data_IF_956654610238
#
_entry.id   IF_956654610238
#
_cell.length_a   1.000
_cell.length_b   1.000
_cell.length_c   1.000
_cell.angle_alpha   90.00
_cell.angle_beta   90.00
_cell.angle_gamma   90.00
#
_symmetry.space_group_name_H-M   'P 1'
#
loop_
_entity.id
_entity.type
_entity.pdbx_description
1 polymer ?
#
# COMPACT_ATOMS: atom_id res chain seq x y z
N UNK A 1 -17.58 13.76 7.38
CA UNK A 1 -16.71 13.73 6.04
C UNK A 1 -15.62 14.76 6.54
N UNK A 2 -16.03 15.91 6.86
CA UNK A 2 -15.33 17.41 6.58
C UNK A 2 -14.16 17.66 8.09
N UNK A 3 -15.25 17.07 9.19
CA UNK A 3 -14.55 17.28 10.46
C UNK A 3 -13.99 16.28 10.75
N UNK A 4 -14.09 14.84 10.61
CA UNK A 4 -12.99 13.74 10.51
C UNK A 4 -11.50 14.23 9.81
N UNK A 5 -11.22 15.20 8.91
CA UNK A 5 -10.44 15.81 8.51
C UNK A 5 -9.88 16.63 9.38
N UNK A 6 -10.47 17.69 10.17
CA UNK A 6 -10.03 18.84 10.60
C UNK A 6 -9.70 18.36 12.09
N UNK A 7 -10.40 16.88 12.54
CA UNK A 7 -9.77 16.38 13.46
C UNK A 7 -8.22 15.79 13.49
N UNK A 8 -8.03 14.80 12.51
CA UNK A 8 -7.08 14.40 12.31
C UNK A 8 -5.70 15.04 12.15
N UNK A 9 -6.10 16.34 11.19
CA UNK A 9 -4.90 17.14 11.17
C UNK A 9 -4.90 18.14 13.03
N UNK A 10 -5.67 18.29 13.61
CA UNK A 10 -5.16 18.65 14.64
C UNK A 10 -4.43 17.74 15.57
N UNK A 11 -4.97 16.89 15.50
CA UNK A 11 -4.22 15.68 16.51
C UNK A 11 -2.60 15.23 15.69
N UNK A 12 -2.49 16.04 14.17
CA UNK A 12 -1.49 15.85 14.03
C UNK A 12 -0.03 16.89 13.91
N UNK A 13 -1.05 17.77 14.70
CA UNK A 13 -0.45 19.33 14.92
C UNK A 13 0.33 19.01 16.02
N UNK A 14 -0.46 18.59 17.27
CA UNK A 14 -0.33 18.53 18.46
C UNK A 14 0.68 17.49 18.46
N UNK A 15 1.10 16.56 17.89
CA UNK A 15 1.67 15.37 18.06
C UNK A 15 3.44 15.61 17.41
N UNK A 16 3.30 16.58 16.99
CA UNK A 16 4.91 17.36 16.19
C UNK A 16 4.88 18.23 17.36
N UNK A 17 3.86 19.12 18.18
CA UNK A 17 4.55 20.36 19.08
C UNK A 17 5.44 19.86 20.44
N UNK A 18 6.08 18.83 20.41
CA UNK A 18 7.18 18.68 21.83
C UNK A 18 8.24 19.17 21.30
N UNK A 19 8.41 18.81 20.05
CA UNK A 19 10.14 19.38 20.01
C UNK A 19 9.95 19.91 18.16
N UNK A 20 9.33 20.20 17.45
CA UNK A 20 9.48 20.56 16.47
C UNK A 20 9.09 22.15 16.22
N UNK A 21 10.31 22.77 15.95
CA UNK A 21 10.23 24.45 15.77
C UNK A 21 9.20 24.87 14.85
N UNK A 22 8.66 26.42 14.83
CA UNK A 22 7.63 26.57 13.52
C UNK A 22 7.80 26.23 12.09
N UNK A 23 6.96 25.35 11.94
CA UNK A 23 6.68 24.94 10.56
C UNK A 23 6.01 25.75 9.82
N UNK A 24 6.32 26.48 8.95
CA UNK A 24 5.27 27.64 8.66
C UNK A 24 4.02 26.71 7.57
N UNK A 25 3.21 27.41 7.49
CA UNK A 25 1.79 26.60 7.49
C UNK A 25 1.70 25.94 6.39
N UNK A 26 2.04 26.89 5.15
CA UNK A 26 2.96 26.29 4.05
C UNK A 26 3.92 24.76 3.64
N UNK A 27 4.56 24.73 4.83
CA UNK A 27 5.12 23.41 5.15
C UNK A 27 4.51 22.59 5.44
N UNK A 28 3.62 22.95 6.34
CA UNK A 28 3.09 21.61 6.51
C UNK A 28 1.72 21.23 5.67
N UNK A 29 1.01 22.22 5.42
CA UNK A 29 -0.01 22.03 4.00
C UNK A 29 0.72 20.80 2.95
N UNK A 30 2.01 21.24 2.82
CA UNK A 30 2.35 20.43 1.63
C UNK A 30 3.10 18.93 2.01
N UNK A 31 3.67 18.82 3.41
CA UNK A 31 3.81 18.01 3.95
C UNK A 31 2.32 17.02 3.84
N UNK A 32 1.57 17.46 4.47
CA UNK A 32 0.05 16.57 4.62
C UNK A 32 -0.60 16.23 3.08
N UNK A 33 -0.80 17.01 2.31
CA UNK A 33 -0.55 16.74 0.68
C UNK A 33 0.11 15.63 0.35
N UNK A 34 1.59 15.78 0.56
CA UNK A 34 2.25 14.84 -0.59
C UNK A 34 2.20 13.73 0.61
N UNK A 35 1.81 13.23 1.56
CA UNK A 35 1.51 11.73 2.79
C UNK A 35 -0.03 11.47 1.85
N UNK A 36 -0.85 12.17 1.57
CA UNK A 36 -2.00 11.96 1.15
C UNK A 36 -2.19 11.37 -0.30
N UNK A 37 -1.36 11.78 -1.29
CA UNK A 37 -0.55 11.45 -2.20
C UNK A 37 0.05 9.92 -2.40
N UNK A 38 0.96 10.23 -1.25
CA UNK A 38 1.91 8.41 -1.17
C UNK A 38 0.82 7.19 -0.71
N UNK A 39 0.04 8.00 -0.03
CA UNK A 39 -1.44 6.67 0.34
C UNK A 39 -2.09 6.44 -0.94
N UNK A 40 -2.26 7.43 -1.92
CA UNK A 40 -2.83 7.11 -3.29
C UNK A 40 -2.52 6.02 -3.89
N UNK A 41 -1.12 6.11 -4.02
CA UNK A 41 -1.06 5.44 -4.72
C UNK A 41 -0.94 3.67 -5.20
N UNK A 42 -1.71 3.04 -5.54
CA UNK A 42 -1.53 1.59 -5.63
C UNK A 42 -0.13 0.81 -5.10
N UNK A 43 -0.55 -0.08 -4.50
CA UNK A 43 0.66 -0.63 -4.69
C UNK A 43 0.92 -1.89 -5.29
N UNK A 44 2.22 -2.34 -5.67
CA UNK A 44 2.46 -2.90 -6.97
C UNK A 44 3.20 -4.72 -6.66
N UNK A 45 3.24 -5.41 -7.10
CA UNK A 45 3.69 -6.79 -6.93
C UNK A 45 3.02 -7.51 -6.14
N UNK A 46 3.69 -7.76 -4.98
CA UNK A 46 3.48 -8.85 -4.37
C UNK A 46 2.42 -7.97 -3.26
N UNK A 47 1.61 -8.34 -3.09
CA UNK A 47 0.88 -7.73 -2.27
C UNK A 47 -0.64 -8.93 -1.79
N UNK A 48 -0.99 -8.82 -0.60
CA UNK A 48 -2.11 -9.00 0.05
C UNK A 48 -3.57 -9.49 -0.95
N UNK A 49 -4.31 -10.68 -1.08
CA UNK A 49 -5.40 -11.25 -1.77
C UNK A 49 -5.98 -9.62 -0.91
N UNK A 50 -6.93 -9.56 -0.06
CA UNK A 50 -7.50 -8.25 0.29
C UNK A 50 -7.42 -7.20 -0.93
N UNK A 51 -5.92 -6.76 -0.75
CA UNK A 51 -5.52 -5.48 -1.76
C UNK A 51 -5.86 -6.03 -3.05
N UNK A 52 -5.46 -7.04 -3.79
CA UNK A 52 -5.83 -7.57 -5.08
C UNK A 52 -7.18 -7.45 -5.08
N UNK A 53 -8.01 -7.89 -4.46
CA UNK A 53 -9.36 -7.33 -4.56
C UNK A 53 -9.74 -6.39 -4.75
N UNK A 54 -9.51 -5.60 -3.77
CA UNK A 54 -10.02 -4.24 -3.49
C UNK A 54 -9.81 -3.36 -4.89
N UNK A 55 -8.58 -3.83 -5.63
CA UNK A 55 -8.38 -3.22 -6.73
C UNK A 55 -9.44 -3.23 -8.24
N UNK A 56 -10.48 -4.10 -7.80
CA UNK A 56 -11.41 -4.83 -8.87
C UNK A 56 -10.53 -5.16 -10.14
N UNK A 57 -9.57 -5.41 -10.18
CA UNK A 57 -8.85 -6.34 -11.12
C UNK A 57 -9.33 -8.01 -10.96
N UNK A 58 -9.55 -8.78 -12.21
CA UNK A 58 -10.54 -10.05 -12.06
C UNK A 58 -9.14 -10.85 -11.67
N UNK A 59 -8.50 -11.25 -10.29
CA UNK A 59 -8.11 -12.16 -10.00
C UNK A 59 -7.86 -13.57 -10.26
N UNK A 60 -7.21 -13.77 -11.11
CA UNK A 60 -6.74 -15.28 -11.40
C UNK A 60 -5.78 -15.92 -11.04
N UNK A 61 -6.52 -17.31 -10.26
CA UNK A 61 -5.26 -18.44 -9.55
C UNK A 61 -4.71 -19.11 -10.48
N UNK A 62 -3.57 -19.10 -10.79
CA UNK A 62 -2.62 -20.10 -11.35
C UNK A 62 -1.74 -21.07 -10.48
N UNK A 63 -1.89 -22.12 -10.46
CA UNK A 63 -0.94 -23.35 -10.37
C UNK A 63 0.60 -23.01 -10.86
N UNK A 64 1.55 -23.18 -9.57
CA UNK A 64 3.17 -22.89 -9.77
C UNK A 64 3.52 -24.11 -9.30
N UNK A 65 4.19 -24.70 -9.55
CA UNK A 65 5.12 -26.04 -9.03
C UNK A 65 6.35 -25.71 -8.41
N UNK A 66 6.91 -26.23 -7.52
CA UNK A 66 8.41 -25.75 -6.76
C UNK A 66 9.10 -25.49 -8.14
N UNK A 67 9.60 -26.32 -9.57
CA UNK A 67 10.01 -25.87 -10.31
C UNK A 67 10.27 -24.91 -11.01
N UNK A 68 9.11 -23.91 -10.84
CA UNK A 68 8.80 -22.66 -11.87
C UNK A 68 8.31 -21.35 -10.44
N UNK A 69 8.48 -21.71 -9.50
CA UNK A 69 8.01 -20.69 -8.24
C UNK A 69 9.35 -19.17 -7.90
N UNK A 70 10.73 -20.41 -8.07
CA UNK A 70 11.55 -19.08 -8.20
C UNK A 70 11.87 -18.47 -9.41
N UNK A 71 11.53 -18.53 -10.79
CA UNK A 71 11.41 -17.82 -11.70
C UNK A 71 10.00 -16.62 -11.72
N UNK A 72 9.14 -17.29 -11.37
CA UNK A 72 7.90 -16.29 -11.08
C UNK A 72 7.86 -14.89 -10.80
N UNK A 73 8.36 -14.53 -9.51
CA UNK A 73 8.73 -12.99 -9.29
C UNK A 73 9.37 -12.35 -10.11
N UNK A 74 10.63 -12.69 -10.88
CA UNK A 74 10.77 -12.12 -11.65
C UNK A 74 10.09 -11.46 -12.89
N UNK A 75 9.16 -13.08 -13.46
CA UNK A 75 8.35 -12.33 -14.55
C UNK A 75 7.71 -11.65 -14.36
N UNK A 76 6.89 -11.54 -12.63
CA UNK A 76 5.74 -10.67 -12.80
C UNK A 76 6.35 -9.50 -12.47
N UNK A 77 7.68 -9.61 -12.00
CA UNK A 77 7.72 -8.13 -12.07
C UNK A 77 7.95 -7.65 -13.89
N UNK A 78 8.99 -8.22 -14.15
CA UNK A 78 8.88 -7.54 -15.30
C UNK A 78 7.63 -6.88 -16.50
N UNK A 79 6.51 -7.85 -16.09
CA UNK A 79 5.19 -7.62 -16.83
C UNK A 79 4.14 -6.86 -15.98
N UNK A 80 4.72 -6.03 -14.72
CA UNK A 80 4.27 -5.50 -13.56
C UNK A 80 2.91 -6.34 -13.03
N UNK A 81 2.80 -7.50 -12.57
CA UNK A 81 1.84 -8.22 -12.58
C UNK A 81 2.06 -7.87 -10.69
N UNK A 82 0.46 -8.02 -10.46
CA UNK A 82 0.44 -7.84 -8.97
C UNK A 82 -0.23 -9.45 -8.48
N UNK A 83 0.44 -9.99 -7.37
CA UNK A 83 0.19 -11.16 -7.13
C UNK A 83 0.70 -11.59 -5.37
N UNK A 84 -0.36 -12.71 -5.33
CA UNK A 84 -0.11 -12.81 -3.59
C UNK A 84 0.46 -14.45 -3.85
N UNK A 85 0.96 -14.86 -3.08
CA UNK A 85 1.56 -16.35 -3.04
C UNK A 85 0.89 -17.10 -1.85
N UNK A 86 0.13 -17.80 -1.92
CA UNK A 86 -0.60 -19.32 -0.96
C UNK A 86 0.03 -20.59 -1.23
N UNK A 87 0.65 -21.30 0.00
CA UNK A 87 0.98 -22.25 -0.08
C UNK A 87 -0.01 -23.19 0.57
N UNK A 88 -0.21 -24.24 -0.19
CA UNK A 88 -1.24 -25.44 -0.50
C UNK A 88 -0.47 -26.55 0.88
N UNK A 89 -0.81 -26.61 1.72
CA UNK A 89 -0.06 -27.49 2.34
C UNK A 89 -1.38 -28.84 1.68
N UNK A 90 -0.87 -29.94 1.28
CA UNK A 90 -1.54 -31.47 0.87
C UNK A 90 -1.94 -31.81 2.18
N UNK A 91 -3.47 -31.68 2.31
CA UNK A 91 -3.98 -32.48 4.04
C UNK A 91 -3.33 -34.15 3.90
N UNK A 92 -2.57 -34.33 4.73
CA UNK A 92 -2.79 -35.39 4.83
C UNK A 92 -3.65 -36.20 5.51
#
# INVERSE_FOLDING_TARGET
MQEEVTQKTIALYVKVGKGAARLTEQALQKAIQKFLEQKSKPAHGKQTMRQLMKQNAGVSNIEITDSNIKAFESTAKKYNIDFSLKRLRASR
#
